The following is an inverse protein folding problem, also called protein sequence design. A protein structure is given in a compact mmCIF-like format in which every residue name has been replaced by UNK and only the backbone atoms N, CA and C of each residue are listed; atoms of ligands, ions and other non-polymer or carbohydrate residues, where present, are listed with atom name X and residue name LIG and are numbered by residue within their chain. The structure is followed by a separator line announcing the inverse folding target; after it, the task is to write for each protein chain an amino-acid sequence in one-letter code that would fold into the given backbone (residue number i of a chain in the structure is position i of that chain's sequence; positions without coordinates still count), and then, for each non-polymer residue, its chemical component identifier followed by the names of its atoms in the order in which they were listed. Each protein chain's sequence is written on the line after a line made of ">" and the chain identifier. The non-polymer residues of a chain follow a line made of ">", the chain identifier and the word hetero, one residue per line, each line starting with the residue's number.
data_IF_629383820446
#
_entry.id   IF_629383820446
#
_cell.length_a   1.000
_cell.length_b   1.000
_cell.length_c   1.000
_cell.angle_alpha   90.00
_cell.angle_beta   90.00
_cell.angle_gamma   90.00
#
_symmetry.space_group_name_H-M   'P 1'
#
loop_
_entity.id
_entity.type
_entity.pdbx_description
1 polymer ?
#
# COMPACT_ATOMS: atom_id res chain seq x y z
N UNK A 1 18.51 7.56 -16.61
CA UNK A 1 16.86 7.08 -15.61
C UNK A 1 15.95 8.54 -16.68
N UNK A 2 14.75 8.24 -16.46
CA UNK A 2 13.61 8.67 -17.34
C UNK A 2 13.32 9.84 -15.95
N UNK A 3 12.03 10.93 -16.17
CA UNK A 3 11.95 11.61 -15.27
C UNK A 3 10.95 10.06 -14.30
N UNK A 4 9.98 9.33 -14.82
CA UNK A 4 9.29 9.09 -14.24
C UNK A 4 10.17 8.16 -12.93
N UNK A 5 11.02 7.66 -13.28
CA UNK A 5 12.10 6.46 -12.94
C UNK A 5 12.71 7.49 -11.56
N UNK A 6 13.06 8.91 -11.77
CA UNK A 6 13.90 9.81 -10.71
C UNK A 6 12.34 10.17 -9.43
N UNK A 7 11.59 10.02 -10.25
CA UNK A 7 10.42 10.42 -8.90
C UNK A 7 10.21 9.01 -8.09
N UNK A 8 10.04 7.82 -9.29
CA UNK A 8 9.84 6.47 -8.38
C UNK A 8 10.85 6.17 -7.18
N UNK A 9 11.80 6.67 -7.64
CA UNK A 9 13.17 5.62 -6.70
C UNK A 9 13.27 5.61 -5.22
N UNK A 10 12.84 6.35 -5.31
CA UNK A 10 12.74 6.64 -3.20
C UNK A 10 11.19 5.33 -2.53
N UNK A 11 10.87 5.84 -3.87
CA UNK A 11 9.12 4.54 -3.60
C UNK A 11 9.48 3.28 -3.48
N UNK A 12 10.22 2.84 -4.54
CA UNK A 12 10.46 1.61 -5.04
C UNK A 12 11.66 1.20 -4.17
N UNK A 13 12.51 2.34 -3.39
CA UNK A 13 13.36 1.87 -2.04
C UNK A 13 12.68 1.67 -0.54
N UNK A 14 11.62 2.35 -0.37
CA UNK A 14 10.57 2.12 0.67
C UNK A 14 10.25 1.47 1.13
N UNK A 15 9.54 0.41 -0.09
CA UNK A 15 9.08 -0.89 -0.15
C UNK A 15 7.41 -1.31 0.48
N UNK A 16 7.53 -0.64 2.23
CA UNK A 16 6.51 -0.51 2.83
C UNK A 16 5.67 1.15 3.36
N UNK A 17 4.32 0.73 3.35
CA UNK A 17 3.68 1.67 3.52
C UNK A 17 2.57 1.68 4.28
N UNK A 18 1.92 2.82 4.63
CA UNK A 18 0.60 2.85 5.83
C UNK A 18 -0.58 3.44 4.97
N UNK A 19 -1.70 2.45 4.86
CA UNK A 19 -3.03 3.07 4.27
C UNK A 19 -3.89 3.27 5.87
N UNK A 20 -4.77 4.70 5.59
CA UNK A 20 -5.32 4.76 6.61
C UNK A 20 -6.55 5.35 5.91
N UNK A 21 -7.82 4.12 6.14
CA UNK A 21 -9.30 4.22 5.78
C UNK A 21 -10.13 5.09 6.73
N UNK A 22 -10.35 6.31 6.80
CA UNK A 22 -11.36 7.19 7.78
C UNK A 22 -12.03 7.82 7.85
N UNK A 23 -13.11 7.91 7.88
CA UNK A 23 -14.25 8.85 7.16
C UNK A 23 -15.97 8.81 8.59
N UNK A 24 -16.56 8.99 7.87
CA UNK A 24 -17.92 8.79 8.21
C UNK A 24 -18.74 7.85 8.82
N UNK A 25 -18.19 6.93 7.77
CA UNK A 25 -18.23 5.05 7.55
C UNK A 25 -17.74 4.53 8.99
N UNK A 26 -16.68 5.18 9.87
CA UNK A 26 -16.31 4.95 10.83
C UNK A 26 -17.57 4.87 11.71
N UNK A 27 -18.50 5.83 11.85
CA UNK A 27 -19.31 6.03 12.56
C UNK A 27 -20.57 4.97 12.76
N UNK A 28 -21.02 4.48 11.68
CA UNK A 28 -21.57 2.82 11.60
C UNK A 28 -20.78 2.09 11.93
N UNK A 29 -19.68 2.40 11.82
CA UNK A 29 -19.10 0.71 12.06
C UNK A 29 -19.49 -0.57 10.72
N UNK A 30 -19.45 -0.02 9.53
CA UNK A 30 -19.85 -1.43 8.29
C UNK A 30 -18.87 -1.49 7.48
N UNK A 31 -17.96 -0.89 7.82
CA UNK A 31 -16.91 -0.55 6.44
C UNK A 31 -17.65 0.50 5.53
N UNK A 32 -16.73 1.08 4.84
CA UNK A 32 -16.74 2.19 4.19
C UNK A 32 -17.75 2.32 3.17
N UNK A 33 -18.13 1.04 2.31
CA UNK A 33 -19.02 0.64 1.49
C UNK A 33 -20.43 0.64 2.08
N UNK A 34 -20.77 0.74 3.26
CA UNK A 34 -21.97 1.22 4.00
C UNK A 34 -23.01 1.84 3.42
N UNK A 35 -22.99 2.98 3.09
CA UNK A 35 -23.60 4.31 2.32
C UNK A 35 -24.55 3.43 0.77
N UNK A 36 -23.32 2.65 0.17
CA UNK A 36 -24.05 2.30 -0.91
C UNK A 36 -24.47 1.15 -0.82
N UNK A 37 -24.01 0.05 0.05
CA UNK A 37 -24.35 -1.38 0.51
C UNK A 37 -26.10 -1.16 0.79
N UNK A 38 -26.61 -0.58 1.74
CA UNK A 38 -27.40 0.07 2.18
C UNK A 38 -28.35 0.74 1.42
N UNK A 39 -27.71 1.57 0.66
CA UNK A 39 -28.85 2.09 -0.20
C UNK A 39 -28.95 3.60 0.47
N UNK A 40 -28.35 3.67 1.33
CA UNK A 40 -28.49 5.54 2.29
C UNK A 40 -28.62 6.77 1.52
N UNK A 41 -29.63 7.26 1.40
CA UNK A 41 -30.01 8.50 0.50
C UNK A 41 -28.77 9.67 1.34
N UNK A 42 -28.24 10.57 0.73
CA UNK A 42 -27.10 11.39 1.21
C UNK A 42 -27.66 12.50 1.69
N UNK A 43 -28.98 12.76 2.50
CA UNK A 43 -29.70 13.39 3.02
C UNK A 43 -29.90 12.81 4.37
N UNK A 44 -29.95 11.53 4.60
CA UNK A 44 -29.77 10.52 5.60
C UNK A 44 -28.22 10.48 5.86
N UNK A 45 -27.21 10.07 5.00
CA UNK A 45 -26.13 9.85 5.48
C UNK A 45 -25.48 11.00 6.12
N UNK A 46 -25.61 12.38 5.87
CA UNK A 46 -25.19 13.39 6.53
C UNK A 46 -25.55 13.53 8.30
N UNK A 47 -26.22 13.05 8.78
CA UNK A 47 -26.18 13.09 9.80
C UNK A 47 -25.08 12.68 10.47
N UNK A 48 -24.33 11.73 10.20
CA UNK A 48 -22.82 11.44 10.85
C UNK A 48 -22.21 12.16 10.68
N UNK A 49 -22.05 13.23 9.41
CA UNK A 49 -21.35 14.69 10.07
C UNK A 49 -21.41 15.49 11.37
N UNK A 50 -22.51 15.06 12.00
CA UNK A 50 -23.28 16.28 13.16
C UNK A 50 -22.65 15.04 14.45
N UNK A 51 -22.30 13.95 13.90
CA UNK A 51 -21.68 12.71 15.13
C UNK A 51 -20.15 12.94 14.68
N UNK A 52 -19.56 13.27 14.30
CA UNK A 52 -18.59 13.22 13.80
C UNK A 52 -17.43 14.27 14.69
N UNK A 53 -16.85 13.57 15.78
CA UNK A 53 -16.18 14.07 17.12
C UNK A 53 -14.76 14.43 17.14
N UNK A 54 -14.37 13.12 16.34
CA UNK A 54 -12.94 12.46 16.02
C UNK A 54 -12.04 13.12 17.79
N UNK A 55 -12.38 12.60 18.70
CA UNK A 55 -12.12 13.15 20.11
C UNK A 55 -11.18 12.72 20.32
N UNK A 56 -10.65 11.26 19.93
CA UNK A 56 -9.15 10.67 20.27
C UNK A 56 -8.26 10.84 19.42
N UNK A 57 -8.76 11.40 17.79
CA UNK A 57 -7.55 11.74 16.85
C UNK A 57 -6.48 12.06 17.42
N UNK A 58 -4.78 11.26 17.23
CA UNK A 58 -4.10 11.79 17.44
C UNK A 58 -3.13 11.22 15.80
N UNK A 59 -3.12 11.97 14.78
CA UNK A 59 -2.24 11.61 14.16
C UNK A 59 -0.51 11.85 14.63
N UNK A 60 -0.29 12.07 15.54
CA UNK A 60 1.23 12.14 15.93
C UNK A 60 1.40 10.27 16.39
N UNK A 61 0.45 9.89 16.73
CA UNK A 61 0.69 8.72 17.48
C UNK A 61 0.18 7.40 16.47
N UNK A 62 -0.54 8.19 15.14
CA UNK A 62 -0.65 7.19 13.98
C UNK A 62 0.88 6.73 12.94
N UNK A 63 1.26 8.49 13.35
CA UNK A 63 2.63 8.24 12.45
C UNK A 63 4.18 7.51 13.51
N UNK A 64 3.64 7.56 14.43
CA UNK A 64 4.61 7.25 15.30
C UNK A 64 4.20 5.45 15.16
N UNK A 65 3.29 5.14 15.15
CA UNK A 65 2.94 3.61 15.12
C UNK A 65 3.31 3.57 13.37
N UNK A 66 2.95 3.96 12.50
CA UNK A 66 3.49 3.88 11.04
C UNK A 66 4.77 3.38 10.62
N UNK A 67 5.83 4.54 11.67
CA UNK A 67 6.97 4.21 11.90
C UNK A 67 7.44 3.25 12.40
N UNK A 68 7.46 3.03 13.76
CA UNK A 68 7.73 1.60 14.46
C UNK A 68 7.40 0.63 13.88
N UNK A 69 6.51 0.53 13.03
CA UNK A 69 6.07 -0.87 12.07
C UNK A 69 7.28 -0.80 10.89
N UNK A 70 8.14 -0.29 10.50
CA UNK A 70 8.98 -0.17 9.73
C UNK A 70 8.54 0.68 7.87
N UNK A 71 7.47 1.14 8.18
CA UNK A 71 6.70 2.00 7.46
C UNK A 71 7.29 3.26 6.86
N UNK A 72 7.36 3.65 5.77
CA UNK A 72 8.21 4.58 4.69
C UNK A 72 7.48 5.96 4.78
N UNK A 73 6.37 5.59 4.60
CA UNK A 73 4.85 6.61 4.01
C UNK A 73 3.53 5.87 4.39
N UNK A 74 2.99 7.13 4.60
CA UNK A 74 1.60 7.21 5.02
C UNK A 74 0.09 7.58 4.30
N UNK A 75 -0.59 6.94 3.68
CA UNK A 75 -1.32 7.72 2.63
C UNK A 75 -3.26 7.84 3.74
N UNK A 76 -3.48 8.82 3.28
CA UNK A 76 -4.92 9.07 4.32
C UNK A 76 -5.78 9.60 3.35
N UNK A 77 -7.40 8.59 3.33
CA UNK A 77 -8.41 8.98 3.09
C UNK A 77 -8.51 10.71 2.90
N UNK A 78 -8.19 11.04 2.50
CA UNK A 78 -8.37 12.93 2.50
C UNK A 78 -10.28 13.30 2.04
N UNK A 79 -10.75 12.59 1.59
CA UNK A 79 -11.72 12.54 0.91
C UNK A 79 -12.39 10.88 0.33
N UNK A 80 -13.27 10.02 0.58
CA UNK A 80 -14.14 8.86 0.05
C UNK A 80 -15.03 8.81 -0.74
N UNK A 81 -15.66 7.58 -1.14
CA UNK A 81 -16.64 8.32 -2.41
C UNK A 81 -18.31 8.53 -1.55
N UNK A 82 -18.23 8.76 -0.28
CA UNK A 82 -19.22 9.01 0.36
C UNK A 82 -19.31 10.79 0.39
N UNK A 83 -18.18 11.62 -0.89
CA UNK A 83 -17.80 12.83 -0.56
C UNK A 83 -17.63 13.38 1.05
N UNK A 84 -17.41 13.13 1.96
CA UNK A 84 -17.05 13.57 2.79
C UNK A 84 -15.30 14.12 3.38
N UNK A 85 -15.02 15.71 3.30
CA UNK A 85 -13.65 15.83 3.52
C UNK A 85 -12.87 15.66 4.54
N UNK A 86 -11.99 15.49 4.54
CA UNK A 86 -11.46 15.87 6.22
C UNK A 86 -9.98 16.83 5.88
N UNK A 87 -10.16 17.60 5.25
CA UNK A 87 -9.59 19.13 4.46
C UNK A 87 -10.94 19.71 4.68
N UNK A 88 -10.14 21.00 5.04
CA UNK A 88 -10.73 22.46 4.87
C UNK A 88 -11.14 22.77 3.12
N UNK A 89 -11.79 22.11 2.70
CA UNK A 89 -11.96 22.66 0.89
C UNK A 89 -12.55 23.43 1.42
N UNK A 90 -12.52 24.70 0.31
CA UNK A 90 -13.64 26.09 -0.25
C UNK A 90 -15.07 25.81 -0.57
N UNK A 91 -14.65 24.45 -1.57
CA UNK A 91 -15.86 24.25 -2.50
C UNK A 91 -17.27 23.16 -1.78
N UNK A 92 -16.72 22.90 -0.73
CA UNK A 92 -18.13 22.30 -0.16
C UNK A 92 -18.30 22.66 1.74
N UNK A 93 -19.57 22.53 1.78
CA UNK A 93 -19.49 22.76 2.95
C UNK A 93 -19.49 20.92 3.75
N UNK A 94 -19.48 20.54 3.52
CA UNK A 94 -19.05 18.88 3.73
C UNK A 94 -18.39 18.34 4.08
N UNK A 95 -17.64 18.91 5.13
CA UNK A 95 -16.44 18.83 5.88
C UNK A 95 -15.70 18.73 7.11
N UNK A 96 -14.77 18.03 7.81
CA UNK A 96 -14.42 18.20 8.97
C UNK A 96 -14.42 19.46 9.71
N UNK A 97 -14.20 20.74 9.27
CA UNK A 97 -13.84 21.90 10.07
C UNK A 97 -15.38 22.36 10.36
N UNK A 98 -16.53 21.95 9.67
CA UNK A 98 -18.01 22.00 9.60
C UNK A 98 -18.96 21.34 10.84
N UNK A 99 -18.06 19.93 10.71
CA UNK A 99 -18.20 18.74 11.79
C UNK A 99 -18.18 19.19 13.43
N UNK A 100 -18.53 18.48 14.30
CA UNK A 100 -18.47 18.83 15.75
C UNK A 100 -17.18 18.73 16.00
N UNK A 101 -15.84 17.84 15.09
CA UNK A 101 -14.72 18.16 15.69
C UNK A 101 -13.65 19.42 15.33
N UNK A 102 -14.47 20.45 14.18
CA UNK A 102 -14.06 21.62 14.27
C UNK A 102 -12.76 22.22 13.37
N UNK A 103 -11.82 20.90 12.99
CA UNK A 103 -10.81 20.74 12.73
C UNK A 103 -9.81 20.29 10.98
N UNK A 104 -8.84 21.01 10.55
CA UNK A 104 -8.45 20.30 9.18
C UNK A 104 -7.49 19.04 9.99
N UNK A 105 -8.38 18.38 9.54
CA UNK A 105 -7.64 16.61 9.86
C UNK A 105 -6.32 16.62 9.18
N UNK A 106 -6.56 16.20 7.43
CA UNK A 106 -5.55 16.38 6.92
C UNK A 106 -4.24 17.29 6.97
N UNK A 107 -4.61 18.70 7.14
CA UNK A 107 -3.24 19.58 7.83
C UNK A 107 -2.90 18.67 9.08
N UNK A 108 -3.67 18.24 10.27
CA UNK A 108 -3.07 17.70 11.36
C UNK A 108 -2.15 16.61 10.95
N UNK A 109 -2.91 15.48 10.52
CA UNK A 109 -2.06 14.66 9.52
C UNK A 109 -0.35 14.58 9.07
N UNK A 110 -0.45 15.84 8.11
CA UNK A 110 0.52 16.00 7.18
C UNK A 110 1.68 16.07 7.94
N UNK A 111 1.31 16.98 8.92
CA UNK A 111 2.46 17.77 9.94
C UNK A 111 3.18 16.78 10.86
N UNK A 112 2.19 15.62 11.35
CA UNK A 112 2.68 14.62 12.07
C UNK A 112 3.26 13.69 11.90
N UNK A 113 2.88 13.24 10.32
CA UNK A 113 3.61 12.56 9.30
C UNK A 113 5.32 12.70 8.84
N UNK A 114 5.43 13.91 8.81
CA UNK A 114 6.66 15.08 8.03
C UNK A 114 7.34 14.88 9.46
N UNK A 115 6.56 15.53 10.46
CA UNK A 115 7.23 15.11 11.85
C UNK A 115 8.22 13.86 12.11
N UNK A 116 7.45 12.82 11.95
CA UNK A 116 7.88 11.34 12.21
C UNK A 116 9.13 11.12 10.87
N UNK A 117 9.43 12.13 9.70
CA UNK A 117 10.24 11.85 8.92
C UNK A 117 9.75 10.71 7.56
N UNK A 118 8.37 10.51 8.02
CA UNK A 118 7.74 9.92 7.00
C UNK A 118 7.50 10.71 5.57
N UNK A 119 6.87 10.14 4.46
CA UNK A 119 6.56 10.63 3.43
C UNK A 119 4.91 10.61 3.82
N UNK A 120 4.51 11.64 2.61
CA UNK A 120 3.39 12.23 2.92
C UNK A 120 2.28 11.90 1.77
N UNK A 121 1.17 11.18 2.04
CA UNK A 121 0.01 10.20 0.74
C UNK A 121 -1.06 10.99 1.29
N UNK A 122 -2.10 11.60 -0.03
CA UNK A 122 -3.06 11.36 0.06
C UNK A 122 -4.31 10.96 -0.82
N UNK A 123 -5.18 10.08 -0.24
CA UNK A 123 -6.34 9.42 -1.29
C UNK A 123 -7.24 10.01 -1.56
N UNK A 124 -7.92 10.34 -2.88
CA UNK A 124 -8.74 10.75 -3.49
C UNK A 124 -9.83 10.23 -3.93
N UNK A 125 -11.01 9.87 -3.89
CA UNK A 125 -12.15 9.18 -4.45
C UNK A 125 -12.44 10.49 -5.32
N UNK A 126 -12.49 9.83 -7.02
CA UNK A 126 -13.00 10.43 -7.89
C UNK A 126 -14.36 10.30 -8.15
N UNK A 127 -14.86 9.51 -7.64
CA UNK A 127 -16.14 9.31 -7.40
C UNK A 127 -17.24 10.03 -6.24
N UNK A 128 -18.28 10.87 -5.80
CA UNK A 128 -18.94 11.09 -4.70
C UNK A 128 -20.21 10.94 -4.89
N UNK A 129 -20.65 10.13 -3.75
CA UNK A 129 -22.22 9.79 -3.65
C UNK A 129 -22.96 11.09 -2.98
N UNK A 130 -22.18 12.13 -2.21
CA UNK A 130 -22.85 13.34 -1.85
C UNK A 130 -23.61 14.47 -3.13
N UNK A 131 -22.62 14.71 -3.65
CA UNK A 131 -22.68 15.66 -5.14
C UNK A 131 -23.43 15.72 -5.47
N UNK A 132 -24.39 16.71 -6.13
CA UNK A 132 -26.11 16.63 -6.76
C UNK A 132 -25.69 16.10 -8.02
N UNK A 133 -24.47 16.97 -8.72
CA UNK A 133 -24.10 16.92 -10.19
C UNK A 133 -23.16 15.05 -10.28
N UNK A 134 -22.85 14.50 -9.61
CA UNK A 134 -23.03 13.16 -9.51
C UNK A 134 -23.47 11.84 -10.00
N UNK A 135 -23.77 11.30 -11.02
CA UNK A 135 -24.59 10.36 -11.09
C UNK A 135 -25.17 9.40 -9.81
N UNK A 136 -26.57 9.74 -9.97
CA UNK A 136 -27.42 8.73 -8.89
C UNK A 136 -28.00 7.48 -9.90
N UNK A 137 -28.57 7.64 -10.67
CA UNK A 137 -29.65 6.37 -10.70
C UNK A 137 -28.53 5.38 -12.26
N UNK A 138 -27.76 5.74 -12.86
CA UNK A 138 -27.00 5.41 -13.91
C UNK A 138 -25.48 4.76 -12.88
N UNK A 139 -25.29 5.29 -12.11
CA UNK A 139 -23.69 5.00 -11.63
C UNK A 139 -24.37 3.80 -11.15
N UNK A 140 -23.08 2.39 -10.97
CA UNK A 140 -23.47 1.02 -11.09
C UNK A 140 -23.36 1.06 -9.21
N UNK A 141 -22.69 1.91 -8.89
CA UNK A 141 -21.96 2.13 -7.12
C UNK A 141 -22.67 3.05 -6.36
N UNK A 142 -23.29 3.64 -7.10
CA UNK A 142 -24.23 4.81 -6.31
C UNK A 142 -25.26 4.06 -5.76
N UNK A 143 -25.58 4.46 -4.16
CA UNK A 143 -26.64 4.18 -2.94
C UNK A 143 -27.91 4.70 -3.75
N UNK A 144 -28.24 5.49 -4.50
CA UNK A 144 -29.55 5.80 -5.56
C UNK A 144 -29.70 5.04 -7.01
N UNK A 145 -28.33 4.11 -7.40
CA UNK A 145 -28.68 2.96 -8.40
C UNK A 145 -29.94 2.50 -8.80
N UNK A 146 -30.40 2.62 -9.78
CA UNK A 146 -31.91 2.12 -10.39
C UNK A 146 -32.75 2.66 -9.64
N UNK A 147 -32.99 3.35 -8.93
CA UNK A 147 -34.31 3.92 -8.10
C UNK A 147 -34.61 5.01 -9.16
N UNK A 148 -36.44 4.67 -9.39
CA UNK A 148 -37.14 5.62 -10.54
C UNK A 148 -36.91 7.10 -10.31
N UNK A 149 -36.74 7.14 -8.81
CA UNK A 149 -36.91 8.67 -7.74
C UNK A 149 -35.85 9.47 -8.96
N UNK A 150 -34.83 9.34 -9.36
CA UNK A 150 -33.35 9.85 -9.94
C UNK A 150 -33.15 9.35 -11.35
N UNK A 151 -34.31 9.07 -12.22
CA UNK A 151 -34.09 8.22 -13.45
C UNK A 151 -33.91 9.72 -14.48
N UNK A 152 -34.98 10.49 -14.13
CA UNK A 152 -34.54 11.45 -15.11
C UNK A 152 -34.19 13.32 -14.24
N UNK A 153 -33.18 12.82 -13.19
CA UNK A 153 -32.66 14.27 -12.96
C UNK A 153 -31.56 14.59 -13.80
N UNK A 154 -31.45 15.95 -13.66
CA UNK A 154 -30.60 16.79 -14.85
C UNK A 154 -29.30 16.97 -13.85
N UNK A 155 -28.07 16.51 -14.05
CA UNK A 155 -27.26 16.45 -13.81
C UNK A 155 -25.68 17.68 -14.41
N UNK A 156 -25.25 18.15 -14.41
CA UNK A 156 -24.30 19.06 -14.78
C UNK A 156 -22.61 18.36 -14.44
N UNK A 157 -22.66 17.38 -15.00
CA UNK A 157 -21.20 16.68 -14.47
C UNK A 157 -20.17 17.21 -14.92
N UNK A 158 -20.02 18.52 -15.72
CA UNK A 158 -18.49 19.63 -15.77
C UNK A 158 -18.81 20.12 -14.81
N UNK A 159 -19.88 20.65 -14.12
CA UNK A 159 -19.22 20.87 -12.53
C UNK A 159 -19.21 20.29 -11.93
N UNK A 160 -19.14 18.89 -11.93
CA UNK A 160 -18.83 18.05 -10.69
C UNK A 160 -17.40 17.87 -10.89
N UNK A 161 -16.53 17.98 -12.13
CA UNK A 161 -15.46 17.52 -12.93
C UNK A 161 -14.55 18.74 -11.85
N UNK A 162 -15.30 20.52 -12.18
CA UNK A 162 -14.83 21.20 -11.75
C UNK A 162 -14.83 21.17 -10.70
N UNK A 163 -15.52 20.98 -9.88
CA UNK A 163 -15.68 20.59 -8.23
C UNK A 163 -14.28 19.64 -8.23
N UNK A 164 -14.15 18.68 -8.35
CA UNK A 164 -13.21 17.54 -8.11
C UNK A 164 -11.69 17.91 -8.63
N UNK A 165 -11.77 18.74 -9.71
CA UNK A 165 -10.16 19.02 -9.61
C UNK A 165 -10.05 20.60 -8.51
N UNK A 166 -10.80 21.22 -8.62
CA UNK A 166 -10.60 22.19 -7.50
C UNK A 166 -10.29 21.54 -5.97
N UNK A 167 -10.78 20.88 -5.37
CA UNK A 167 -10.70 19.72 -4.60
C UNK A 167 -9.02 19.44 -4.19
N UNK A 168 -8.36 18.61 -5.59
CA UNK A 168 -7.17 18.07 -5.96
C UNK A 168 -6.02 19.29 -6.02
N UNK A 169 -6.61 20.77 -6.26
CA UNK A 169 -5.90 21.28 -6.36
C UNK A 169 -5.89 22.17 -5.35
N UNK A 170 -6.79 22.57 -4.40
CA UNK A 170 -6.46 22.55 -2.44
C UNK A 170 -5.42 21.32 -2.31
N UNK A 171 -5.68 20.03 -2.06
CA UNK A 171 -4.84 19.58 -2.11
C UNK A 171 -3.82 19.64 -2.06
N UNK A 172 -3.29 19.48 -3.18
CA UNK A 172 -1.32 19.84 -3.83
C UNK A 172 -1.19 21.33 -3.82
N UNK A 173 -1.95 22.31 -2.98
CA UNK A 173 -1.57 23.58 -3.11
C UNK A 173 -1.48 24.25 -1.19
N UNK A 174 -2.43 23.41 -1.09
CA UNK A 174 -2.28 23.93 0.30
C UNK A 174 -1.60 23.40 1.80
N UNK A 175 -1.41 21.90 1.69
CA UNK A 175 -0.57 21.05 2.28
C UNK A 175 0.52 20.69 2.40
N UNK A 176 1.38 21.98 1.47
CA UNK A 176 2.96 21.36 1.49
C UNK A 176 3.14 20.73 -0.10
N UNK A 177 4.53 19.99 0.34
CA UNK A 177 4.84 18.71 -0.44
C UNK A 177 3.89 17.61 0.21
N UNK A 178 3.59 17.11 -1.46
CA UNK A 178 2.82 15.85 -0.88
C UNK A 178 3.61 14.95 -2.25
N UNK A 179 4.05 13.65 -1.54
CA UNK A 179 4.77 13.04 -2.02
C UNK A 179 3.50 11.88 -2.90
N UNK A 180 3.24 11.37 -2.26
CA UNK A 180 1.82 10.22 -3.14
C UNK A 180 0.82 10.98 -3.48
N UNK A 181 -0.40 11.13 -4.33
CA UNK A 181 -1.55 11.55 -4.33
C UNK A 181 -2.13 9.62 -5.10
N UNK A 182 -2.78 9.52 -4.33
CA UNK A 182 -3.60 8.36 -4.52
C UNK A 182 -5.22 8.06 -4.98
N UNK A 183 -5.34 8.57 -6.27
CA UNK A 183 -6.92 8.39 -7.22
C UNK A 183 -7.64 6.90 -6.67
N UNK A 184 -8.92 6.99 -6.70
CA UNK A 184 -9.60 5.84 -6.79
C UNK A 184 -10.41 5.70 -7.78
N UNK A 185 -11.29 4.47 -8.33
CA UNK A 185 -12.55 4.15 -8.66
C UNK A 185 -12.84 4.75 -10.44
N UNK A 186 -11.86 4.51 -11.11
CA UNK A 186 -12.07 4.34 -12.37
C UNK A 186 -12.58 3.15 -13.00
N UNK A 187 -14.03 3.54 -13.17
CA UNK A 187 -14.86 2.06 -14.25
C UNK A 187 -15.91 2.43 -15.25
N UNK A 188 -16.15 1.68 -15.99
CA UNK A 188 -16.52 1.58 -17.54
C UNK A 188 -16.55 2.79 -18.00
N UNK A 189 -17.31 3.93 -18.46
CA UNK A 189 -16.82 4.78 -19.42
C UNK A 189 -16.68 6.22 -18.24
N UNK A 190 -16.62 5.95 -16.84
CA UNK A 190 -15.38 7.02 -15.99
C UNK A 190 -14.20 6.39 -16.10
N UNK A 191 -13.67 6.77 -16.97
CA UNK A 191 -11.77 6.05 -17.09
C UNK A 191 -11.04 7.10 -17.61
N UNK A 192 -10.06 7.78 -17.49
CA UNK A 192 -9.06 8.69 -18.32
C UNK A 192 -9.52 9.90 -18.56
N UNK A 193 -9.80 9.84 -20.06
CA UNK A 193 -10.62 11.71 -20.34
C UNK A 193 -11.78 12.02 -19.79
N UNK A 194 -12.85 10.91 -19.23
CA UNK A 194 -14.07 11.23 -18.84
C UNK A 194 -13.94 11.69 -17.82
N UNK A 195 -12.47 11.80 -16.94
CA UNK A 195 -11.85 12.83 -15.70
C UNK A 195 -11.22 13.91 -15.96
N UNK A 196 -11.26 14.38 -17.52
CA UNK A 196 -10.34 15.44 -18.20
C UNK A 196 -8.81 15.24 -17.47
N UNK A 197 -8.31 13.65 -17.08
CA UNK A 197 -7.01 13.21 -16.33
C UNK A 197 -5.78 13.69 -16.99
N UNK A 198 -5.81 14.48 -17.97
CA UNK A 198 -4.71 15.19 -18.73
C UNK A 198 -4.47 16.14 -18.78
N UNK A 199 -6.10 17.05 -17.79
CA UNK A 199 -5.82 18.38 -17.66
C UNK A 199 -5.77 18.72 -15.92
N UNK A 200 -6.03 17.54 -15.16
CA UNK A 200 -5.98 17.14 -14.39
C UNK A 200 -4.23 16.52 -13.58
N UNK A 201 -3.94 16.20 -14.35
CA UNK A 201 -2.70 15.95 -14.23
C UNK A 201 -1.50 16.62 -14.46
N UNK A 202 -1.44 17.79 -15.73
CA UNK A 202 -0.73 18.89 -15.89
C UNK A 202 -1.12 19.95 -14.81
N UNK A 203 -2.10 19.93 -14.12
CA UNK A 203 -2.42 20.79 -13.15
C UNK A 203 -1.79 20.38 -11.62
N UNK A 204 -1.77 19.02 -11.20
CA UNK A 204 -0.82 18.46 -10.58
C UNK A 204 0.42 18.55 -10.57
N UNK A 205 0.66 18.22 -11.67
CA UNK A 205 2.92 18.81 -11.87
C UNK A 205 3.15 19.89 -11.92
N UNK A 206 2.10 20.80 -12.62
CA UNK A 206 2.43 22.33 -12.10
C UNK A 206 2.98 22.61 -10.61
N UNK A 207 2.34 21.66 -9.59
CA UNK A 207 2.22 22.45 -8.37
C UNK A 207 2.81 21.47 -7.41
N UNK A 208 3.10 20.23 -8.07
CA UNK A 208 4.21 19.09 -7.24
C UNK A 208 5.02 18.29 -8.37
N UNK A 209 5.81 18.83 -8.70
CA UNK A 209 6.29 17.99 -10.36
C UNK A 209 6.68 16.38 -9.75
N UNK A 210 7.26 16.21 -8.04
CA UNK A 210 7.89 15.51 -8.26
C UNK A 210 6.72 14.60 -7.38
N UNK A 211 5.29 14.66 -7.32
CA UNK A 211 4.56 13.72 -6.61
C UNK A 211 4.42 12.43 -7.81
N UNK A 212 4.28 11.39 -6.71
CA UNK A 212 3.90 10.15 -7.51
C UNK A 212 2.67 9.99 -7.67
N UNK A 213 1.81 8.98 -8.61
CA UNK A 213 0.60 9.16 -8.40
C UNK A 213 0.04 7.20 -9.04
N UNK A 214 -0.44 6.83 -8.51
CA UNK A 214 -0.83 5.53 -9.17
C UNK A 214 -1.52 5.51 -10.70
N UNK A 215 -2.31 4.42 -10.77
CA UNK A 215 -2.81 4.11 -11.83
C UNK A 215 -4.06 4.16 -11.97
N UNK A 216 -4.70 4.60 -10.89
CA UNK A 216 -6.30 4.82 -11.10
C UNK A 216 -7.13 5.59 -11.68
N UNK A 217 -6.43 6.49 -12.07
CA UNK A 217 -7.10 7.42 -13.48
C UNK A 217 -8.25 6.26 -14.17
N UNK A 218 -6.81 5.25 -14.66
CA UNK A 218 -7.33 4.56 -16.15
C UNK A 218 -8.03 3.50 -15.51
N UNK A 219 -8.04 2.46 -14.41
CA UNK A 219 -8.40 1.52 -14.23
C UNK A 219 -8.77 1.51 -12.16
N UNK A 220 -9.40 0.16 -12.06
CA UNK A 220 -9.67 0.23 -10.22
C UNK A 220 -8.96 -0.73 -10.13
N UNK A 221 -8.01 -1.38 -10.04
CA UNK A 221 -7.18 -2.04 -9.17
C UNK A 221 -7.26 -3.73 -9.98
N UNK A 222 -8.05 -3.60 -10.74
CA UNK A 222 -8.24 -5.23 -11.71
C UNK A 222 -7.68 -5.06 -13.06
N UNK A 223 -6.44 -4.08 -13.14
CA UNK A 223 -6.09 -3.92 -14.32
C UNK A 223 -4.62 -3.06 -14.09
N UNK A 224 -3.74 -3.06 -15.18
CA UNK A 224 -2.03 -2.30 -15.29
C UNK A 224 -2.33 -1.05 -15.98
N UNK A 225 -3.55 -0.92 -17.03
CA UNK A 225 -3.77 0.78 -17.06
C UNK A 225 -2.48 0.45 -18.69
N UNK A 226 -2.65 1.64 -19.13
CA UNK A 226 -1.75 1.88 -20.33
C UNK A 226 -0.18 1.74 -19.62
N UNK A 227 0.01 2.11 -18.27
CA UNK A 227 1.64 2.22 -18.19
C UNK A 227 2.33 1.38 -18.12
N UNK A 228 1.56 0.04 -18.29
CA UNK A 228 2.23 -1.34 -19.06
C UNK A 228 2.38 -1.80 -20.91
N UNK A 229 1.73 -1.09 -21.15
CA UNK A 229 1.88 -0.99 -23.04
C UNK A 229 2.80 0.18 -23.22
N UNK A 230 3.54 -0.13 -24.82
CA UNK A 230 4.14 0.92 -25.60
C UNK A 230 4.04 2.28 -25.53
N UNK A 231 2.67 2.99 -25.48
CA UNK A 231 2.22 4.56 -25.48
C UNK A 231 1.58 4.74 -23.75
N UNK A 232 2.15 4.75 -23.16
CA UNK A 232 1.51 5.02 -21.58
C UNK A 232 0.66 6.11 -21.93
N UNK A 233 -0.77 6.49 -21.35
CA UNK A 233 -1.02 7.84 -21.71
C UNK A 233 -0.48 8.95 -20.59
N UNK A 234 -1.04 9.98 -20.42
CA UNK A 234 0.12 11.30 -19.56
C UNK A 234 -0.58 11.04 -18.76
N UNK A 235 -1.97 10.73 -18.46
CA UNK A 235 -2.18 10.20 -16.36
C UNK A 235 -2.29 8.81 -16.44
N UNK A 236 -1.37 8.43 -17.03
CA UNK A 236 -1.09 6.47 -16.81
C UNK A 236 -0.90 6.25 -15.33
N UNK A 237 -0.09 6.98 -14.62
CA UNK A 237 0.39 7.57 -13.31
C UNK A 237 1.44 6.76 -13.40
N UNK A 238 2.36 6.52 -12.37
CA UNK A 238 3.87 6.38 -11.77
C UNK A 238 4.04 4.65 -11.79
N UNK A 239 2.76 4.08 -11.03
CA UNK A 239 2.85 2.86 -10.20
C UNK A 239 1.54 1.94 -10.49
N UNK A 240 1.40 1.07 -10.45
CA UNK A 240 0.10 0.25 -10.57
C UNK A 240 0.18 -0.59 -9.42
N UNK A 241 -1.60 -0.27 -9.03
CA UNK A 241 -1.83 -0.36 -7.61
C UNK A 241 -3.02 -1.55 -7.26
N UNK A 242 -2.48 -3.14 -7.71
CA UNK A 242 -3.05 -4.28 -7.33
C UNK A 242 -3.43 -4.50 -6.03
N UNK A 243 -4.96 -4.74 -6.01
CA UNK A 243 -5.41 -4.30 -4.56
C UNK A 243 -6.07 -6.24 -4.19
N UNK A 244 -5.94 -6.08 -2.85
CA UNK A 244 -5.72 -7.56 -2.14
C UNK A 244 -5.13 -9.03 -2.87
N UNK A 245 -5.16 -9.03 -4.06
CA UNK A 245 -4.87 -9.92 -5.09
C UNK A 245 -3.13 -9.97 -5.14
N UNK A 246 -2.05 -10.52 -4.80
CA UNK A 246 -0.93 -10.30 -5.03
C UNK A 246 -0.48 -10.96 -6.14
N UNK A 247 -0.19 -10.15 -7.19
CA UNK A 247 -0.05 -10.56 -8.65
C UNK A 247 1.46 -11.80 -8.61
N UNK A 248 1.15 -12.78 -9.27
CA UNK A 248 2.09 -14.05 -9.60
C UNK A 248 3.38 -13.75 -9.32
N UNK A 249 3.67 -12.80 -10.63
CA UNK A 249 5.04 -12.35 -11.02
C UNK A 249 4.94 -10.68 -10.96
N UNK A 250 6.33 -10.25 -10.72
CA UNK A 250 6.54 -8.82 -11.00
C UNK A 250 5.81 -8.08 -12.03
N UNK A 251 5.10 -6.99 -12.03
CA UNK A 251 4.71 -6.67 -13.04
C UNK A 251 5.89 -5.90 -13.79
N UNK A 252 5.57 -6.31 -15.14
CA UNK A 252 6.26 -5.60 -16.69
C UNK A 252 5.78 -4.94 -17.66
N UNK A 253 6.21 -4.06 -18.31
CA UNK A 253 5.84 -3.74 -19.52
C UNK A 253 6.04 -4.12 -20.78
N UNK A 254 5.10 -4.45 -21.86
CA UNK A 254 5.79 -5.11 -23.56
C UNK A 254 6.92 -5.35 -23.63
N UNK A 255 7.56 -3.82 -23.44
CA UNK A 255 9.00 -4.46 -23.37
C UNK A 255 10.18 -5.51 -22.34
N UNK A 256 9.18 -5.96 -21.29
CA UNK A 256 10.05 -6.64 -20.30
C UNK A 256 10.48 -5.94 -19.25
N UNK A 257 10.60 -4.47 -19.35
CA UNK A 257 11.11 -3.73 -18.43
C UNK A 257 10.19 -3.66 -17.40
N UNK A 258 10.45 -3.82 -16.01
CA UNK A 258 9.92 -3.59 -14.50
C UNK A 258 9.44 -2.32 -14.57
N UNK A 259 8.62 -2.26 -14.43
CA UNK A 259 6.99 -1.53 -13.34
C UNK A 259 6.67 -1.73 -12.07
N UNK A 260 7.11 -0.17 -11.51
CA UNK A 260 6.85 -0.14 -10.39
C UNK A 260 5.26 -0.21 -9.81
N UNK A 261 5.09 -1.04 -8.82
CA UNK A 261 4.17 -1.14 -8.36
C UNK A 261 3.43 -1.77 -6.86
N UNK A 262 2.35 -1.55 -6.37
CA UNK A 262 2.36 -0.98 -4.66
C UNK A 262 1.03 -2.52 -4.31
N UNK A 263 1.12 -3.27 -3.75
CA UNK A 263 -0.05 -4.05 -3.37
C UNK A 263 -0.85 -3.46 -2.56
N UNK A 264 -1.98 -2.78 -2.28
CA UNK A 264 -3.08 -2.58 -1.19
C UNK A 264 -3.19 -3.53 -0.68
N UNK A 265 -3.60 -3.93 0.97
CA UNK A 265 -4.18 -4.74 1.23
C UNK A 265 -4.63 -4.43 2.30
N UNK A 266 -5.53 -5.03 3.23
CA UNK A 266 -6.15 -5.23 4.39
C UNK A 266 -5.66 -5.88 5.61
N UNK A 267 -5.76 -5.33 6.90
CA UNK A 267 -5.56 -6.40 7.77
C UNK A 267 -6.45 -7.50 8.72
N UNK A 268 -7.68 -6.93 8.50
CA UNK A 268 -8.89 -8.23 8.08
C UNK A 268 -9.46 -7.62 6.42
N UNK A 269 -10.99 -7.95 6.43
CA UNK A 269 -11.66 -7.93 5.38
C UNK A 269 -12.08 -6.38 4.67
N UNK A 270 -12.23 -5.37 5.47
CA UNK A 270 -12.74 -3.79 5.15
C UNK A 270 -11.68 -2.84 5.35
N UNK A 271 -11.70 -1.92 4.47
CA UNK A 271 -10.84 -1.13 4.47
C UNK A 271 -10.90 0.34 5.82
N UNK A 272 -12.15 0.68 5.80
CA UNK A 272 -12.87 1.25 6.96
C UNK A 272 -13.21 0.33 8.01
N UNK A 273 -13.31 1.04 9.20
CA UNK A 273 -14.01 0.35 10.34
C UNK A 273 -14.47 -0.22 10.74
N UNK A 274 -14.85 -1.64 10.75
CA UNK A 274 -15.98 -2.14 11.04
C UNK A 274 -15.59 -3.93 12.25
N UNK A 275 -16.59 -3.24 13.52
CA UNK A 275 -16.28 -4.32 14.84
C UNK A 275 -16.38 -5.27 14.75
N UNK A 276 -17.50 -5.60 13.93
CA UNK A 276 -18.36 -7.19 13.52
C UNK A 276 -17.08 -8.43 12.65
N UNK A 277 -15.89 -7.35 11.88
CA UNK A 277 -14.87 -8.04 11.40
C UNK A 277 -14.11 -8.79 11.90
N UNK A 278 -13.50 -9.81 12.45
CA UNK A 278 -12.78 -10.34 13.60
C UNK A 278 -11.56 -11.42 12.62
N UNK A 279 -11.73 -11.20 11.11
CA UNK A 279 -11.35 -12.02 10.81
C UNK A 279 -9.69 -11.24 10.35
N UNK A 280 -9.10 -11.16 11.08
CA UNK A 280 -7.56 -10.45 10.83
C UNK A 280 -6.47 -11.25 10.21
N UNK A 281 -5.84 -11.20 9.43
CA UNK A 281 -4.43 -11.84 8.65
C UNK A 281 -3.76 -11.25 10.04
N UNK A 282 -2.85 -12.67 10.24
CA UNK A 282 -1.59 -13.16 11.44
C UNK A 282 -0.46 -11.78 10.84
N UNK A 283 0.36 -11.54 12.09
CA UNK A 283 1.38 -10.79 11.27
C UNK A 283 2.31 -11.56 10.70
N UNK A 284 2.57 -12.66 10.38
CA UNK A 284 3.46 -13.77 9.76
C UNK A 284 2.97 -13.70 8.63
N UNK A 285 1.41 -14.38 7.97
CA UNK A 285 0.89 -13.94 7.07
C UNK A 285 1.42 -12.77 6.40
N UNK A 286 1.10 -11.07 6.83
CA UNK A 286 1.54 -9.70 6.78
C UNK A 286 2.91 -9.93 6.14
N UNK A 287 4.13 -10.15 7.01
CA UNK A 287 5.39 -10.34 6.88
C UNK A 287 5.53 -11.20 5.82
N UNK A 288 5.15 -11.96 5.48
CA UNK A 288 5.80 -12.97 4.17
C UNK A 288 4.79 -12.69 2.84
N UNK A 289 3.72 -11.90 3.24
CA UNK A 289 3.46 -10.99 2.04
C UNK A 289 4.33 -9.48 1.44
N UNK A 290 4.49 -9.05 2.62
CA UNK A 290 5.39 -7.81 2.37
C UNK A 290 6.79 -8.73 2.05
N UNK A 291 7.06 -9.40 2.65
CA UNK A 291 8.71 -9.85 1.59
C UNK A 291 8.31 -10.60 -0.02
N UNK A 292 7.22 -10.99 -0.28
CA UNK A 292 6.74 -12.14 -1.19
C UNK A 292 6.60 -10.91 -2.52
N UNK A 293 6.22 -9.47 -2.02
CA UNK A 293 5.71 -8.32 -2.68
C UNK A 293 7.62 -7.80 -3.03
N UNK A 294 8.76 -7.88 -2.21
CA UNK A 294 9.92 -7.06 -2.24
C UNK A 294 10.32 -7.72 -3.08
N UNK A 295 10.22 -9.43 -3.07
CA UNK A 295 11.06 -10.46 -3.83
C UNK A 295 10.59 -10.36 -5.56
N UNK A 296 9.47 -9.66 -5.72
CA UNK A 296 8.83 -9.75 -7.21
C UNK A 296 8.90 -7.84 -7.58
N UNK A 297 9.89 -7.16 -6.76
CA UNK A 297 10.00 -5.75 -7.28
C UNK A 297 9.00 -4.85 -6.72
N UNK A 298 8.06 -4.96 -5.90
CA UNK A 298 6.95 -4.05 -5.80
C UNK A 298 7.09 -3.78 -4.39
N UNK A 299 6.22 -3.35 -3.62
CA UNK A 299 5.36 -2.69 -2.86
C UNK A 299 4.82 -3.09 -1.95
N UNK A 300 4.48 -2.80 -0.44
CA UNK A 300 3.02 -3.28 0.30
C UNK A 300 2.75 -2.12 0.95
N UNK A 301 1.41 -1.43 0.84
CA UNK A 301 0.56 -1.13 1.92
C UNK A 301 -0.58 -1.59 2.60
N UNK A 302 0.11 -1.50 3.52
CA UNK A 302 -1.24 -1.70 4.54
C UNK A 302 -1.90 -1.30 5.48
N UNK A 303 -3.31 -1.36 5.21
CA UNK A 303 -4.20 -0.73 5.67
C UNK A 303 -4.89 -0.73 7.06
N UNK A 304 -4.56 0.34 7.89
CA UNK A 304 -6.05 0.38 9.48
C UNK A 304 -7.14 1.43 8.80
N UNK A 305 -7.78 0.86 9.45
CA UNK A 305 -9.19 1.55 9.54
C UNK A 305 -9.64 2.31 11.31
N UNK A 306 -9.54 2.96 11.52
CA UNK A 306 -9.47 3.80 12.59
C UNK A 306 -10.95 3.82 13.26
N UNK A 307 -11.70 3.87 14.41
CA UNK A 307 -13.23 4.18 15.01
C UNK A 307 -13.11 5.38 14.78
N UNK A 308 -14.67 5.58 15.51
CA UNK A 308 -15.57 6.92 14.89
C UNK A 308 -14.66 8.12 15.59
N UNK A 309 -13.94 7.87 16.99
CA UNK A 309 -12.88 8.64 17.65
C UNK A 309 -11.52 8.63 16.90
N UNK A 310 -11.29 8.07 15.88
CA UNK A 310 -9.69 8.02 15.58
C UNK A 310 -8.73 7.29 16.04
N UNK A 311 -9.03 6.17 16.77
CA UNK A 311 -8.23 5.34 17.26
C UNK A 311 -7.91 3.89 16.76
N UNK A 312 -6.37 3.38 16.22
CA UNK A 312 -6.72 2.28 16.03
C UNK A 312 -7.00 1.37 17.09
N UNK A 313 -7.76 0.31 16.52
CA UNK A 313 -8.21 -1.00 17.36
C UNK A 313 -7.11 -1.79 18.07
N UNK A 314 -7.59 -2.35 18.98
CA UNK A 314 -6.60 -3.21 19.43
C UNK A 314 -5.45 -4.05 18.90
N UNK A 315 -5.94 -5.19 18.06
CA UNK A 315 -6.34 -5.84 16.97
C UNK A 315 -4.65 -5.48 15.92
N UNK A 316 -5.33 -4.49 15.32
CA UNK A 316 -4.55 -3.60 14.35
C UNK A 316 -3.13 -2.88 15.74
N UNK A 317 -3.28 -2.32 16.62
CA UNK A 317 -2.14 -2.03 16.90
C UNK A 317 -1.23 -3.22 17.55
N UNK A 318 -1.50 -4.51 18.04
CA UNK A 318 -0.74 -5.62 18.02
C UNK A 318 -0.42 -6.20 16.79
N UNK A 319 -0.78 -6.12 15.62
CA UNK A 319 -0.25 -6.33 14.62
C UNK A 319 0.99 -5.37 13.83
N UNK A 320 0.46 -4.14 13.91
CA UNK A 320 1.75 -3.31 13.87
C UNK A 320 2.99 -3.67 14.80
N UNK A 321 2.57 -3.67 16.15
CA UNK A 321 3.82 -3.78 16.95
C UNK A 321 4.55 -5.18 16.62
N UNK A 322 4.01 -6.26 16.18
CA UNK A 322 4.67 -7.28 15.60
C UNK A 322 5.85 -7.64 14.65
N UNK A 323 4.74 -6.69 13.42
CA UNK A 323 5.47 -6.61 12.84
C UNK A 323 6.75 -5.75 12.51
N UNK A 324 6.19 -4.46 13.35
CA UNK A 324 7.77 -3.95 13.69
C UNK A 324 8.99 -4.18 14.63
N UNK A 325 8.19 -5.46 15.06
CA UNK A 325 9.64 -6.12 16.12
C UNK A 325 10.59 -7.10 15.05
N UNK A 326 9.29 -7.55 13.85
CA UNK A 326 10.33 -8.22 12.78
C UNK A 326 11.18 -7.41 12.17
N UNK A 327 10.46 -6.33 11.29
CA UNK A 327 10.97 -5.18 10.90
C UNK A 327 12.65 -4.33 11.62
N UNK A 328 12.38 -4.34 12.94
CA UNK A 328 13.46 -3.64 13.69
C UNK A 328 14.78 -4.59 13.59
N UNK A 329 14.59 -6.07 13.13
CA UNK A 329 16.12 -6.16 13.11
C UNK A 329 16.31 -6.96 11.18
N UNK A 330 15.29 -7.22 10.76
CA UNK A 330 15.23 -7.75 9.13
C UNK A 330 14.73 -6.75 8.10
N UNK A 331 15.06 -5.31 8.53
CA UNK A 331 14.43 -4.20 7.72
C UNK A 331 15.54 -4.35 6.23
N UNK A 332 16.98 -4.33 6.31
CA UNK A 332 17.66 -4.20 5.34
C UNK A 332 17.80 -5.39 4.35
N UNK A 333 16.66 -6.38 4.56
CA UNK A 333 16.56 -7.69 3.61
C UNK A 333 15.36 -6.77 2.85
N UNK A 334 14.49 -5.56 2.70
CA UNK A 334 13.29 -4.84 2.53
C UNK A 334 13.88 -3.56 1.39
N UNK A 335 14.11 -3.07 2.43
CA UNK A 335 14.88 -1.01 2.06
C UNK A 335 15.65 -1.69 0.83
N UNK A 336 15.06 -0.82 -0.04
CA UNK A 336 16.21 -0.95 -1.66
C UNK A 336 16.47 -2.13 -1.65
N UNK A 337 15.61 -3.46 -1.22
CA UNK A 337 16.09 -4.84 -2.11
C UNK A 337 15.02 -5.05 -3.19
N UNK A 338 14.77 -5.89 -3.96
CA UNK A 338 14.23 -6.17 -4.73
C UNK A 338 14.26 -7.84 -5.25
N UNK A 339 13.82 -8.01 -6.60
CA UNK A 339 14.32 -9.46 -7.03
C UNK A 339 15.39 -9.71 -6.90
N UNK A 340 16.16 -10.85 -6.31
CA UNK A 340 17.23 -11.47 -6.89
C UNK A 340 17.24 -12.52 -8.39
N UNK A 341 16.44 -12.24 -8.80
CA UNK A 341 16.55 -12.85 -10.15
C UNK A 341 16.79 -14.33 -10.33
N UNK A 342 16.66 -14.90 -9.48
CA UNK A 342 16.98 -16.64 -9.39
C UNK A 342 15.59 -17.02 -9.27
N UNK A 343 15.99 -18.48 -9.29
CA UNK A 343 14.16 -19.17 -9.30
C UNK A 343 14.07 -19.13 -7.66
N UNK A 344 12.50 -19.39 -7.79
CA UNK A 344 12.39 -19.17 -6.39
C UNK A 344 12.25 -20.73 -5.60
N UNK A 345 13.12 -20.75 -4.60
CA UNK A 345 12.99 -22.11 -3.63
C UNK A 345 11.86 -22.32 -3.09
N UNK A 346 11.59 -23.37 -2.38
CA UNK A 346 10.55 -24.07 -2.26
C UNK A 346 10.30 -23.58 -0.68
N UNK A 347 11.59 -24.00 -0.41
CA UNK A 347 11.29 -23.16 1.49
C UNK A 347 11.05 -21.42 1.79
N UNK A 348 10.94 -20.98 0.49
CA UNK A 348 10.31 -19.18 0.92
C UNK A 348 10.73 -18.45 -0.38
N UNK A 349 11.49 -17.04 -0.56
CA UNK A 349 11.97 -16.30 -1.14
C UNK A 349 13.34 -15.40 -1.11
N UNK A 350 13.73 -15.02 -1.93
CA UNK A 350 15.11 -14.26 -1.99
C UNK A 350 14.58 -12.69 -2.66
N UNK A 351 15.53 -11.73 -1.98
CA UNK A 351 15.33 -10.17 -2.25
C UNK A 351 17.26 -10.28 -2.41
N UNK A 352 17.11 -9.03 -2.97
CA UNK A 352 18.54 -8.94 -3.17
C UNK A 352 18.72 -6.97 -2.99
N UNK A 353 19.83 -7.00 -2.43
CA UNK A 353 20.38 -5.64 -3.11
C UNK A 353 21.76 -5.63 -3.48
N UNK A 354 22.44 -4.78 -4.02
CA UNK A 354 23.75 -4.80 -4.38
C UNK A 354 24.24 -6.32 -4.59
N UNK A 355 25.34 -6.05 -4.35
CA UNK A 355 26.17 -8.12 -4.43
C UNK A 355 25.48 -8.58 -2.84
N UNK A 356 24.74 -8.17 -1.96
CA UNK A 356 23.90 -9.09 -0.89
C UNK A 356 22.37 -9.61 -1.77
N UNK A 357 22.50 -11.05 -1.32
CA UNK A 357 21.28 -11.60 -1.20
C UNK A 357 20.63 -12.21 0.12
N UNK A 358 19.58 -11.89 0.36
CA UNK A 358 19.00 -11.93 1.60
C UNK A 358 17.45 -13.41 1.50
N UNK A 359 18.12 -14.16 2.04
CA UNK A 359 17.07 -15.95 2.10
C UNK A 359 16.03 -15.52 2.90
N UNK A 360 14.82 -15.53 2.70
CA UNK A 360 14.02 -15.88 3.89
C UNK A 360 13.37 -16.89 3.82
N UNK A 361 13.79 -17.20 4.79
CA UNK A 361 12.75 -18.97 5.27
C UNK A 361 12.07 -19.16 5.87
N UNK A 362 10.82 -19.69 5.42
CA UNK A 362 9.34 -19.44 5.63
C UNK A 362 9.04 -21.14 6.07
N UNK A 363 9.69 -22.50 5.58
CA UNK A 363 9.36 -23.73 6.12
C UNK A 363 10.87 -23.90 6.86
N UNK A 364 10.10 -25.26 7.78
CA UNK A 364 11.33 -25.72 8.58
C UNK A 364 12.25 -27.07 7.96
N UNK A 365 13.48 -26.76 7.66
CA UNK A 365 14.41 -27.68 7.13
C UNK A 365 14.34 -28.77 7.72
N UNK A 366 14.33 -29.97 7.18
CA UNK A 366 15.29 -31.63 7.66
C UNK A 366 16.66 -31.46 6.81
N UNK A 367 17.98 -31.13 7.91
CA UNK A 367 19.19 -31.16 8.00
C UNK A 367 19.37 -29.85 6.99
N UNK A 368 20.72 -29.88 6.70
CA UNK A 368 21.06 -28.98 5.84
C UNK A 368 20.22 -28.43 4.72
N UNK A 369 19.97 -26.81 4.70
CA UNK A 369 18.77 -26.08 3.33
C UNK A 369 19.79 -25.93 2.59
N UNK A 370 19.09 -26.38 1.75
CA UNK A 370 20.23 -26.20 -0.21
C UNK A 370 19.27 -24.73 -0.42
N UNK A 371 20.46 -23.97 -0.21
CA UNK A 371 20.48 -22.56 -1.15
C UNK A 371 19.96 -22.68 -2.90
N UNK A 372 18.69 -23.57 -3.09
CA UNK A 372 18.41 -23.72 -4.56
C UNK A 372 18.24 -22.38 -5.33
N UNK A 373 18.64 -22.54 -6.56
CA UNK A 373 18.66 -21.17 -7.57
C UNK A 373 19.97 -20.39 -7.46
N UNK A 374 20.76 -20.77 -6.05
CA UNK A 374 22.19 -19.60 -6.23
C UNK A 374 23.26 -21.01 -6.85
N UNK A 375 24.05 -20.13 -7.54
CA UNK A 375 25.81 -20.78 -7.66
C UNK A 375 26.26 -21.27 -6.80
N UNK A 376 26.66 -21.94 -6.06
CA UNK A 376 27.55 -22.49 -4.72
C UNK A 376 28.75 -21.60 -4.80
N UNK A 377 29.36 -21.33 -5.62
CA UNK A 377 31.02 -21.06 -5.99
C UNK A 377 30.77 -19.20 -5.69
N UNK A 378 29.90 -18.67 -6.08
CA UNK A 378 29.59 -17.53 -5.68
C UNK A 378 29.12 -17.15 -4.17
N UNK A 379 28.19 -18.27 -3.75
CA UNK A 379 28.17 -17.85 -2.44
C UNK A 379 28.96 -17.73 -1.25
N UNK A 380 29.15 -16.45 -0.74
CA UNK A 380 30.16 -16.43 0.22
C UNK A 380 29.88 -16.76 1.39
N UNK A 381 30.05 -15.47 2.71
CA UNK A 381 29.89 -15.39 4.10
C UNK A 381 28.32 -15.32 3.96
N UNK A 382 27.85 -16.56 5.02
CA UNK A 382 26.37 -16.33 5.57
C UNK A 382 26.00 -16.32 6.71
N UNK A 383 24.84 -15.16 7.22
CA UNK A 383 25.08 -15.11 8.54
C UNK A 383 23.32 -14.66 8.81
N UNK A 384 23.45 -15.12 10.13
CA UNK A 384 21.64 -14.62 10.26
C UNK A 384 21.44 -13.20 10.48
N UNK A 385 20.51 -12.72 9.74
CA UNK A 385 20.64 -10.85 10.02
C UNK A 385 19.94 -10.33 11.27
N UNK A 386 19.22 -11.28 11.79
CA UNK A 386 18.34 -10.40 13.01
C UNK A 386 19.64 -10.52 14.04
N UNK A 387 20.82 -11.01 14.00
CA UNK A 387 21.92 -11.13 15.15
C UNK A 387 23.17 -10.82 14.35
N UNK A 388 23.36 -11.20 13.31
CA UNK A 388 24.43 -11.18 12.74
C UNK A 388 25.51 -12.70 13.17
N UNK A 389 24.82 -13.73 13.76
CA UNK A 389 25.48 -15.11 13.94
C UNK A 389 26.02 -15.58 12.48
N UNK A 390 26.98 -16.40 12.52
CA UNK A 390 27.65 -17.02 11.14
C UNK A 390 26.63 -18.74 10.84
N UNK A 391 26.35 -18.52 9.59
CA UNK A 391 25.59 -19.88 9.65
C UNK A 391 26.68 -20.53 8.75
N UNK A 392 27.09 -21.80 9.28
CA UNK A 392 28.17 -22.60 8.76
C UNK A 392 27.65 -23.13 7.31
N UNK A 393 28.64 -23.39 6.75
CA UNK A 393 28.22 -24.25 5.48
C UNK A 393 27.34 -26.19 6.20
N UNK A 394 26.79 -26.83 5.23
CA UNK A 394 26.15 -27.95 5.81
C UNK A 394 26.64 -28.59 5.18
N UNK A 395 28.11 -29.42 5.41
CA UNK A 395 28.40 -30.71 5.22
C UNK A 395 27.99 -31.56 5.69
N UNK A 396 27.52 -32.84 4.65
CA UNK A 396 27.55 -34.16 4.87
C UNK A 396 27.16 -35.02 4.10
N UNK A 397 27.50 -36.54 3.99
CA UNK A 397 27.47 -37.38 3.43
C UNK A 397 26.33 -37.37 1.40
N UNK A 398 25.11 -36.51 1.51
CA UNK A 398 24.29 -36.18 0.60
C UNK A 398 24.70 -34.98 0.13
N UNK A 399 25.02 -33.86 1.08
CA UNK A 399 25.25 -32.76 0.10
C UNK A 399 26.41 -32.94 -0.87
N UNK A 400 27.70 -33.49 -0.52
CA UNK A 400 28.63 -33.73 -1.63
C UNK A 400 28.28 -34.83 -2.71
N UNK A 401 26.99 -35.05 -3.16
CA UNK A 401 26.85 -35.28 -4.21
C UNK A 401 26.07 -34.16 -5.43
N UNK A 402 26.01 -32.82 -4.31
CA UNK A 402 25.16 -31.71 -5.26
C UNK A 402 26.35 -30.91 -5.37
N UNK A 403 27.49 -30.43 -6.03
CA UNK A 403 28.43 -30.28 -6.14
C UNK A 403 28.33 -28.37 -7.12
N UNK A 404 27.01 -28.29 -7.25
CA UNK A 404 27.02 -27.07 -7.62
C UNK A 404 25.85 -26.32 -6.54
N UNK A 405 25.60 -26.87 -5.55
CA UNK A 405 24.70 -26.25 -4.18
C UNK A 405 25.34 -25.85 -3.29
N UNK A 406 25.02 -24.72 -2.64
CA UNK A 406 25.65 -24.34 -1.52
C UNK A 406 24.27 -24.76 -0.50
N UNK A 407 24.78 -25.50 0.78
CA UNK A 407 24.26 -26.03 1.76
C UNK A 407 24.30 -25.31 3.21
N UNK A 408 23.72 -25.10 3.70
CA UNK A 408 23.74 -24.16 5.44
C UNK A 408 23.04 -24.68 6.20
N UNK A 409 23.79 -24.65 6.88
CA UNK A 409 23.33 -25.06 8.60
C UNK A 409 22.66 -24.21 9.54
N UNK A 410 21.27 -24.73 9.99
CA UNK A 410 20.25 -23.48 10.32
C UNK A 410 20.64 -23.68 12.20
N UNK A 411 21.51 -25.00 12.98
CA UNK A 411 21.21 -25.28 14.11
C UNK A 411 22.55 -26.08 14.36
N UNK A 412 23.07 -26.80 15.19
CA UNK A 412 24.55 -27.72 15.39
C UNK A 412 24.22 -29.17 15.02
N UNK A 413 25.50 -29.61 14.54
CA UNK A 413 25.53 -30.99 14.03
C UNK A 413 25.79 -31.46 14.81
N UNK A 414 25.58 -33.20 15.15
CA UNK A 414 24.69 -33.75 14.45
C UNK A 414 23.00 -33.78 14.07
N UNK A 415 22.53 -32.50 14.15
CA UNK A 415 20.80 -32.73 14.79
C UNK A 415 20.29 -32.17 13.25
N UNK A 416 18.99 -32.68 12.99
CA UNK A 416 18.80 -32.33 11.39
C UNK A 416 17.30 -32.29 11.50
N UNK A 417 16.81 -32.18 12.75
CA UNK A 417 15.54 -30.86 12.87
C UNK A 417 16.28 -29.72 13.16
N UNK A 418 15.61 -28.64 12.36
CA UNK A 418 16.32 -27.24 13.31
C UNK A 418 14.58 -26.53 12.71
N UNK A 419 14.08 -25.68 14.26
CA UNK A 419 13.08 -25.08 14.25
C UNK A 419 13.71 -23.34 13.42
N UNK A 420 13.06 -23.28 13.26
CA UNK A 420 13.39 -21.29 12.59
C UNK A 420 13.20 -21.08 13.80
N UNK A 421 14.07 -19.78 13.96
CA UNK A 421 15.01 -18.74 15.36
C UNK A 421 13.62 -17.56 15.16
N UNK A 422 12.95 -17.63 14.05
CA UNK A 422 11.61 -16.92 13.80
C UNK A 422 10.49 -17.26 13.05
N UNK A 423 9.59 -18.30 13.18
CA UNK A 423 8.41 -18.85 12.71
C UNK A 423 7.95 -18.17 11.60
N UNK A 424 7.91 -16.94 11.66
CA UNK A 424 7.29 -15.74 10.18
C UNK A 424 8.16 -15.58 9.79
N UNK A 425 9.48 -15.47 9.34
CA UNK A 425 9.85 -15.57 8.57
C UNK A 425 12.30 -15.60 9.53
N UNK A 426 12.40 -16.68 8.76
CA UNK A 426 14.31 -16.14 9.47
C UNK A 426 15.21 -15.85 7.90
N UNK A 427 15.47 -14.58 8.05
CA UNK A 427 16.37 -14.36 7.21
C UNK A 427 18.10 -14.76 7.55
N UNK A 428 18.58 -15.07 6.52
CA UNK A 428 19.79 -14.89 6.23
C UNK A 428 20.31 -14.01 5.15
N UNK A 429 21.64 -12.97 5.72
CA UNK A 429 22.13 -12.45 4.56
C UNK A 429 23.31 -13.21 3.64
N UNK A 430 23.53 -13.16 2.53
CA UNK A 430 24.12 -14.00 2.13
C UNK A 430 25.20 -12.80 1.46
N UNK A 431 26.71 -13.15 1.17
CA UNK A 431 27.28 -12.48 0.39
C UNK A 431 27.38 -13.05 -1.01
N UNK A 432 27.34 -12.23 -2.41
CA UNK A 432 27.49 -13.04 -3.25
C UNK A 432 27.79 -12.88 -4.50
N UNK A 433 28.91 -13.13 -4.44
CA UNK A 433 30.19 -12.36 -5.10
C UNK A 433 29.64 -12.43 -6.90
N UNK A 434 30.12 -11.47 -7.37
CA UNK A 434 30.29 -11.12 -8.96
C UNK A 434 31.07 -12.58 -9.74
N UNK A 435 30.08 -12.53 -10.92
CA UNK A 435 31.12 -13.82 -11.84
C UNK A 435 32.26 -12.88 -11.84
N UNK A 436 33.02 -14.00 -11.67
CA UNK A 436 34.38 -13.69 -12.36
C UNK A 436 34.58 -14.31 -14.10
N UNK A 437 34.48 -12.90 -14.56
CA UNK A 437 34.86 -12.90 -15.94
C UNK A 437 35.69 -13.56 -16.76
#
# INVERSE_FOLDING_TARGET
>A
MTERETRTQWFTEARFGMFIHWGLYAIPGRGEWYMSEAKIPAEQYERYMQEFSAKAYDPRDWARRAKRAGMQYVVLTAKHHDGFCLFDSRLTDYKSTNAPCGRDLVREFVDAVRAEGLRVGLYYSLIDWHHPDFPKYNDCNHPMRGDPAYQDEKIDFDRYLAYMHGQIEELVTNYGRIDILWFDYAYDELRGEAWRATDLIRMVRRHQPDVIIDNRLETSGEGFGSLVTEQPAYYSGDFVSPEQILPPEGIRNVRGERVPWELCTTMNNNWGYNPYDTDYKPASMLIRKLVECVSKGGNMILNVGPDANGRFNAESCRLLDEIGAWMSVNSESIYGCGSADVPKPDWGWYTKKDARIYAHILENPIGPLALTGLDAKRVGTVRRLADGSEVLRGESWITNAYENLAFVTLGTIPHFTYLLPDPADTVLEIEYKEACL
#
